data_IF_514955752834
#
_entry.id   IF_514955752834
#
_cell.length_a   1.000
_cell.length_b   1.000
_cell.length_c   1.000
_cell.angle_alpha   90.00
_cell.angle_beta   90.00
_cell.angle_gamma   90.00
#
_symmetry.space_group_name_H-M   'P 1'
#
loop_
_entity.id
_entity.type
_entity.pdbx_description
1 polymer ?
#
# COMPACT_ATOMS: atom_id res chain seq x y z
N UNK A 1 -11.82 38.56 47.68
CA UNK A 1 -12.44 37.79 46.04
C UNK A 1 -11.48 37.14 45.83
N UNK A 2 -11.47 35.73 45.95
CA UNK A 2 -10.44 34.60 45.43
C UNK A 2 -10.96 34.46 44.07
N UNK A 3 -10.34 35.09 42.97
CA UNK A 3 -10.57 34.30 41.71
C UNK A 3 -10.56 32.92 41.31
N UNK A 4 -11.63 32.75 41.03
CA UNK A 4 -11.71 31.71 40.43
C UNK A 4 -11.05 30.95 39.17
N UNK A 5 -9.75 30.24 39.32
CA UNK A 5 -9.01 29.79 38.54
C UNK A 5 -9.85 28.82 37.82
N UNK A 6 -10.33 29.55 36.52
CA UNK A 6 -10.82 28.58 34.96
C UNK A 6 -9.85 27.33 35.44
N UNK A 7 -10.87 26.76 35.11
CA UNK A 7 -9.99 25.06 34.62
C UNK A 7 -9.89 25.30 33.40
N UNK A 8 -8.82 24.90 32.90
CA UNK A 8 -8.83 24.90 31.32
C UNK A 8 -9.12 23.77 30.86
N UNK A 9 -10.04 23.54 30.08
CA UNK A 9 -10.72 22.33 29.48
C UNK A 9 -9.64 21.42 29.40
N UNK A 10 -9.96 20.12 29.43
CA UNK A 10 -8.95 19.23 28.86
C UNK A 10 -9.33 18.57 27.74
N UNK A 11 -8.20 18.59 26.81
CA UNK A 11 -8.23 18.27 25.73
C UNK A 11 -7.90 16.87 25.77
N UNK A 12 -7.97 16.37 24.26
CA UNK A 12 -8.26 15.07 24.01
C UNK A 12 -6.56 14.74 24.19
N UNK A 13 -5.69 16.02 23.64
CA UNK A 13 -4.71 14.98 23.57
C UNK A 13 -3.71 15.37 24.80
N UNK A 14 -4.71 15.61 25.72
CA UNK A 14 -3.95 15.85 26.97
C UNK A 14 -3.38 14.36 28.02
N UNK A 15 -4.99 13.56 27.60
CA UNK A 15 -4.58 12.28 28.01
C UNK A 15 -3.52 11.47 27.93
N UNK A 16 -3.20 10.78 28.76
CA UNK A 16 -2.16 9.94 28.58
C UNK A 16 -2.00 9.11 27.34
N UNK A 17 -0.90 8.20 26.45
CA UNK A 17 -0.91 7.73 25.48
C UNK A 17 -1.93 6.53 25.31
N UNK A 18 -1.40 5.67 26.66
CA UNK A 18 -2.17 4.29 26.55
C UNK A 18 -3.92 4.47 26.91
N UNK A 19 -4.52 5.79 27.00
CA UNK A 19 -5.53 5.88 26.93
C UNK A 19 -6.11 6.96 25.41
N UNK A 20 -5.44 7.13 24.78
CA UNK A 20 -5.52 7.45 23.41
C UNK A 20 -5.70 6.11 22.76
N UNK A 21 -5.05 5.74 23.07
CA UNK A 21 -4.44 4.14 22.22
C UNK A 21 -5.65 3.21 22.11
N UNK A 22 -6.10 3.25 23.70
CA UNK A 22 -7.63 2.65 23.96
C UNK A 22 -8.76 3.11 23.22
N UNK A 23 -9.04 4.40 22.91
CA UNK A 23 -10.00 4.65 22.46
C UNK A 23 -9.55 5.05 20.83
N UNK A 24 -8.47 4.44 20.49
CA UNK A 24 -8.23 4.38 18.94
C UNK A 24 -8.67 2.88 18.51
N UNK A 25 -8.57 1.90 19.60
CA UNK A 25 -8.81 0.88 19.14
C UNK A 25 -10.15 0.32 19.34
N UNK A 26 -11.02 0.92 19.61
CA UNK A 26 -12.55 1.23 19.59
C UNK A 26 -13.21 1.75 18.72
N UNK A 27 -12.70 2.54 17.38
CA UNK A 27 -12.57 3.12 16.36
C UNK A 27 -13.25 2.11 14.87
N UNK A 28 -14.05 2.49 14.33
CA UNK A 28 -14.14 2.03 13.07
C UNK A 28 -12.89 3.20 12.00
N UNK A 29 -13.15 2.58 10.82
CA UNK A 29 -12.20 3.53 9.84
C UNK A 29 -13.00 4.73 9.61
N UNK A 30 -14.28 4.95 9.78
CA UNK A 30 -15.15 6.44 9.84
C UNK A 30 -15.13 7.11 10.52
N UNK A 31 -14.94 6.62 12.07
CA UNK A 31 -14.25 7.02 12.82
C UNK A 31 -12.66 7.78 12.92
N UNK A 32 -12.22 6.75 12.59
CA UNK A 32 -10.28 7.17 12.63
C UNK A 32 -10.40 7.97 11.42
N UNK A 33 -11.10 8.02 10.04
CA UNK A 33 -10.91 9.10 9.41
C UNK A 33 -11.39 10.63 9.71
N UNK A 34 -12.33 10.88 10.86
CA UNK A 34 -12.39 11.59 11.39
C UNK A 34 -11.57 12.25 12.39
N UNK A 35 -11.49 11.65 13.62
CA UNK A 35 -9.92 11.82 14.00
C UNK A 35 -9.16 12.33 13.33
N UNK A 36 -8.58 11.89 12.41
CA UNK A 36 -7.55 11.93 11.90
C UNK A 36 -7.43 13.59 10.85
N UNK A 37 -8.75 14.00 10.78
CA UNK A 37 -9.45 15.68 9.52
C UNK A 37 -9.41 16.59 11.39
N UNK A 38 -9.22 16.00 12.36
CA UNK A 38 -9.48 17.72 13.62
C UNK A 38 -8.27 17.89 13.32
N UNK A 39 -6.89 17.41 13.66
CA UNK A 39 -5.89 18.32 14.05
C UNK A 39 -4.22 17.37 13.54
N UNK A 40 -3.61 18.08 12.95
CA UNK A 40 -2.12 17.26 12.48
C UNK A 40 -2.23 16.17 13.84
N UNK A 41 -1.72 16.96 14.54
CA UNK A 41 -1.19 15.77 16.05
C UNK A 41 -2.09 14.83 16.12
N UNK A 42 -3.34 14.79 15.95
CA UNK A 42 -4.34 13.43 15.96
C UNK A 42 -3.90 12.29 14.59
N UNK A 43 -3.64 13.00 13.74
CA UNK A 43 -3.98 12.65 12.96
C UNK A 43 -2.38 11.88 12.37
N UNK A 44 -0.93 12.16 12.70
CA UNK A 44 0.37 11.90 13.33
C UNK A 44 -0.04 10.66 14.53
N UNK A 45 -0.71 11.13 15.81
CA UNK A 45 -0.85 9.69 16.76
C UNK A 45 -1.63 8.80 16.01
N UNK A 46 -2.80 8.68 15.72
CA UNK A 46 -3.52 7.56 14.76
C UNK A 46 -2.93 7.35 13.55
N UNK A 47 -1.85 7.78 12.84
CA UNK A 47 -0.93 7.23 11.80
C UNK A 47 0.42 6.42 12.80
N UNK A 48 0.81 6.75 13.87
CA UNK A 48 1.66 5.91 14.47
C UNK A 48 1.22 4.29 15.24
N UNK A 49 -0.08 4.95 15.87
CA UNK A 49 -0.84 3.56 16.19
C UNK A 49 -1.35 2.50 15.36
N UNK A 50 -1.73 3.08 13.78
CA UNK A 50 -1.82 1.84 12.71
C UNK A 50 -0.66 1.15 12.83
N UNK A 51 0.51 2.08 12.41
CA UNK A 51 1.64 1.64 11.90
C UNK A 51 2.37 0.72 13.03
N UNK A 52 2.42 1.14 14.22
CA UNK A 52 2.40 0.17 15.43
C UNK A 52 1.78 -1.01 15.13
N UNK A 53 0.66 -1.66 15.00
CA UNK A 53 -0.22 -2.62 15.30
C UNK A 53 0.06 -3.12 13.77
N UNK A 54 0.20 -2.31 12.50
CA UNK A 54 0.91 -3.21 11.38
C UNK A 54 2.17 -3.95 11.58
N UNK A 55 3.24 -3.38 12.14
CA UNK A 55 4.48 -3.92 11.95
C UNK A 55 4.44 -5.23 13.09
N UNK A 56 3.80 -4.99 14.37
CA UNK A 56 3.54 -6.21 15.07
C UNK A 56 3.04 -7.36 14.76
N UNK A 57 2.15 -6.70 13.48
CA UNK A 57 1.14 -8.35 12.74
C UNK A 57 2.38 -8.64 11.85
N UNK A 58 3.09 -7.46 11.21
CA UNK A 58 4.60 -8.67 10.21
C UNK A 58 5.34 -9.21 11.40
N UNK A 59 5.43 -8.81 12.21
CA UNK A 59 6.23 -9.53 13.27
C UNK A 59 5.78 -10.71 13.43
N UNK A 60 4.55 -10.93 13.76
CA UNK A 60 4.10 -11.75 13.88
C UNK A 60 4.05 -13.12 13.15
N UNK A 61 4.05 -12.74 11.85
CA UNK A 61 4.01 -13.84 10.47
C UNK A 61 4.96 -13.28 9.80
N UNK A 62 6.38 -13.37 10.70
CA UNK A 62 7.93 -13.43 10.14
C UNK A 62 7.85 -15.24 9.87
N UNK A 63 8.52 -15.57 8.63
CA UNK A 63 9.20 -16.72 8.47
C UNK A 63 9.26 -17.55 9.45
N UNK A 64 8.52 -19.04 10.02
CA UNK A 64 8.85 -19.70 10.61
C UNK A 64 9.13 -20.91 10.26
N UNK A 65 9.78 -22.15 10.94
CA UNK A 65 10.18 -23.16 10.35
C UNK A 65 8.56 -23.95 10.59
N UNK A 66 7.57 -25.35 9.54
CA UNK A 66 6.82 -25.91 9.64
C UNK A 66 5.59 -25.07 10.13
N UNK A 67 5.78 -23.16 9.09
CA UNK A 67 4.58 -22.50 9.34
C UNK A 67 3.22 -23.46 8.57
N UNK A 68 1.88 -22.94 8.88
CA UNK A 68 0.64 -22.95 8.30
C UNK A 68 0.87 -22.19 7.02
N UNK A 69 0.40 -23.29 6.23
CA UNK A 69 -0.11 -22.63 4.80
C UNK A 69 -0.85 -21.03 4.41
N UNK A 70 -1.79 -21.24 5.83
CA UNK A 70 -2.82 -19.54 5.91
C UNK A 70 -1.65 -18.39 6.60
N UNK A 71 -0.44 -18.96 7.62
CA UNK A 71 0.54 -18.50 8.00
C UNK A 71 1.72 -17.67 7.23
N UNK A 72 1.80 -18.73 6.02
CA UNK A 72 2.67 -18.04 4.46
C UNK A 72 1.80 -17.58 3.56
N UNK A 73 0.53 -17.91 3.68
CA UNK A 73 0.16 -17.13 2.54
C UNK A 73 0.01 -15.27 3.01
N UNK A 74 0.01 -15.15 4.60
CA UNK A 74 -0.27 -13.94 5.10
C UNK A 74 0.74 -13.35 4.85
N UNK A 75 2.13 -13.81 5.15
CA UNK A 75 3.61 -13.24 5.07
C UNK A 75 3.69 -13.28 3.58
N UNK A 76 3.13 -13.63 2.54
CA UNK A 76 3.81 -13.26 1.20
C UNK A 76 3.18 -12.25 0.75
N UNK A 77 1.43 -11.84 1.08
CA UNK A 77 0.87 -10.78 0.78
C UNK A 77 1.69 -9.70 1.54
N UNK A 78 1.87 -9.42 2.86
CA UNK A 78 2.38 -8.50 3.11
C UNK A 78 4.02 -8.16 3.00
N UNK A 79 5.07 -8.79 2.33
CA UNK A 79 5.50 -9.11 1.56
C UNK A 79 5.86 -8.18 -0.05
N UNK A 80 4.25 -8.53 -0.08
CA UNK A 80 4.30 -7.87 -1.92
C UNK A 80 3.50 -6.48 -1.64
N UNK A 81 3.20 -6.32 -0.30
CA UNK A 81 2.27 -5.24 -0.20
C UNK A 81 3.71 -4.08 -0.15
N UNK A 82 4.25 -4.59 1.06
CA UNK A 82 5.76 -3.72 1.12
C UNK A 82 6.21 -3.12 -0.12
N UNK A 83 6.56 -4.37 -0.67
CA UNK A 83 7.60 -3.94 -2.03
C UNK A 83 6.28 -3.06 -2.97
N UNK A 84 5.12 -3.03 -3.12
CA UNK A 84 4.41 -2.37 -4.27
C UNK A 84 4.31 -0.64 -3.22
N UNK A 85 4.66 -0.45 -2.30
CA UNK A 85 4.60 0.32 -1.43
C UNK A 85 5.80 1.34 -1.05
N UNK A 86 6.84 0.75 -1.25
CA UNK A 86 8.17 1.57 -1.17
C UNK A 86 8.88 2.22 -1.87
N UNK A 87 8.15 2.61 -3.03
CA UNK A 87 8.55 3.55 -3.99
C UNK A 87 8.27 5.13 -4.08
N UNK A 88 7.21 5.36 -3.00
CA UNK A 88 6.45 6.22 -2.93
C UNK A 88 7.07 7.20 -1.85
N UNK A 89 8.20 7.71 -1.71
CA UNK A 89 8.74 8.56 -0.50
C UNK A 89 8.29 9.83 0.24
N UNK A 90 7.39 9.88 -0.10
CA UNK A 90 6.35 11.27 -0.09
C UNK A 90 5.83 11.14 1.37
N UNK A 91 5.72 12.69 1.77
CA UNK A 91 5.50 13.25 3.00
C UNK A 91 4.35 12.49 4.00
N UNK A 92 3.35 12.44 2.87
CA UNK A 92 1.96 11.59 3.62
C UNK A 92 2.12 10.25 3.17
N UNK A 93 2.71 9.75 2.72
CA UNK A 93 3.19 8.29 2.01
C UNK A 93 2.33 7.27 3.10
N UNK A 94 2.93 7.41 4.33
CA UNK A 94 2.91 6.70 5.74
C UNK A 94 1.49 6.78 6.28
N UNK A 95 0.79 8.07 6.13
CA UNK A 95 -0.36 8.46 6.16
C UNK A 95 -2.05 7.97 5.43
N UNK A 96 -0.83 7.92 4.02
CA UNK A 96 -1.80 7.38 2.86
C UNK A 96 -2.12 5.55 3.44
N UNK A 97 -0.86 5.24 3.55
CA UNK A 97 -0.91 3.69 3.37
C UNK A 97 -1.86 3.47 4.83
N UNK A 98 -1.79 4.22 5.87
CA UNK A 98 -2.55 3.63 7.08
C UNK A 98 -4.09 4.20 7.08
N UNK A 99 -4.35 4.85 6.41
CA UNK A 99 -5.85 4.85 5.60
C UNK A 99 -6.43 3.95 4.58
N UNK A 100 -5.39 2.79 4.09
CA UNK A 100 -5.56 2.00 3.34
C UNK A 100 -5.58 0.69 4.31
N UNK A 101 -4.68 0.36 5.35
CA UNK A 101 -5.03 -0.16 6.12
C UNK A 101 -6.26 -0.64 6.99
N UNK A 102 -6.12 0.70 7.78
CA UNK A 102 -7.68 0.75 8.05
C UNK A 102 -8.65 0.35 7.10
N UNK A 103 -9.01 0.61 6.27
CA UNK A 103 -10.22 0.04 5.14
C UNK A 103 -9.77 -1.02 4.78
N UNK A 104 -8.96 -1.58 4.90
CA UNK A 104 -8.55 -3.02 4.94
C UNK A 104 -9.01 -4.37 6.29
N UNK A 105 -8.55 -3.47 7.40
CA UNK A 105 -8.81 -4.21 8.41
C UNK A 105 -10.33 -4.17 9.13
N UNK A 106 -11.41 -2.69 8.93
CA UNK A 106 -12.25 -2.43 9.23
C UNK A 106 -13.44 -3.55 8.51
N UNK A 107 -13.11 -3.89 6.97
CA UNK A 107 -13.60 -4.77 6.78
C UNK A 107 -13.46 -6.10 7.53
N UNK A 108 -14.50 -6.38 8.29
CA UNK A 108 -14.07 -7.82 9.27
C UNK A 108 -14.15 -8.65 8.49
N UNK A 109 -12.97 -9.52 9.43
CA UNK A 109 -12.76 -10.67 9.32
C UNK A 109 -13.47 -12.48 8.27
N UNK A 110 -13.93 -12.09 7.41
CA UNK A 110 -14.27 -13.33 6.45
C UNK A 110 -13.40 -13.33 5.07
N UNK A 111 -12.54 -12.50 4.97
CA UNK A 111 -11.68 -12.16 3.69
C UNK A 111 -10.95 -12.02 3.22
N UNK A 112 -9.77 -12.32 4.61
CA UNK A 112 -8.22 -12.03 4.49
C UNK A 112 -7.31 -13.17 3.81
N UNK A 113 -7.83 -13.90 3.13
CA UNK A 113 -7.19 -15.08 2.22
C UNK A 113 -7.03 -15.21 0.82
N UNK A 114 -7.87 -13.87 -0.06
CA UNK A 114 -7.89 -14.05 -1.19
C UNK A 114 -7.12 -13.25 -1.83
N UNK A 115 -6.14 -13.48 -3.41
CA UNK A 115 -5.82 -12.75 -4.19
C UNK A 115 -6.30 -10.70 -4.12
N UNK A 116 -7.55 -11.10 -4.58
CA UNK A 116 -8.52 -9.81 -4.77
C UNK A 116 -8.12 -8.79 -3.65
N UNK A 117 -8.02 -9.08 -2.21
CA UNK A 117 -7.88 -8.44 -1.41
C UNK A 117 -6.49 -7.38 -1.53
N UNK A 118 -5.10 -8.30 -2.22
CA UNK A 118 -4.26 -7.87 -2.07
C UNK A 118 -4.14 -6.74 -3.36
N UNK A 119 -5.12 -6.87 -4.33
CA UNK A 119 -5.38 -5.76 -5.63
C UNK A 119 -6.21 -5.07 -4.95
N UNK A 120 -7.22 -5.00 -4.10
CA UNK A 120 -8.28 -4.16 -3.56
C UNK A 120 -7.22 -2.96 -3.13
N UNK A 121 -6.27 -3.51 -2.09
CA UNK A 121 -5.49 -2.62 -0.82
C UNK A 121 -4.52 -2.22 -2.35
N UNK A 122 -4.04 -2.63 -3.51
CA UNK A 122 -3.04 -2.01 -4.46
C UNK A 122 -3.38 -0.77 -4.91
N UNK A 123 -5.04 -1.08 -5.76
CA UNK A 123 -5.78 -0.21 -6.56
C UNK A 123 -6.11 0.81 -5.34
N UNK A 124 -6.42 0.67 -3.86
CA UNK A 124 -6.59 1.93 -2.96
C UNK A 124 -5.92 2.62 -2.73
N UNK A 125 -4.43 2.36 -2.94
CA UNK A 125 -3.38 3.14 -2.48
C UNK A 125 -2.58 3.80 -3.42
N UNK A 126 -2.40 3.08 -4.67
CA UNK A 126 -2.44 3.81 -5.77
C UNK A 126 -3.09 4.87 -6.63
N UNK A 127 -4.59 4.68 -6.55
CA UNK A 127 -5.50 6.00 -6.67
C UNK A 127 -5.17 6.82 -5.25
N UNK A 128 -5.13 6.85 -4.30
CA UNK A 128 -4.81 7.69 -3.42
C UNK A 128 -3.25 8.81 -3.59
N UNK A 129 -2.21 7.96 -4.72
CA UNK A 129 -1.47 8.53 -4.99
C UNK A 129 -1.28 9.44 -6.37
N UNK A 130 -2.52 9.19 -6.98
CA UNK A 130 -2.83 9.77 -8.28
C UNK A 130 -3.64 10.69 -7.86
N UNK A 131 -4.45 11.32 -6.31
CA UNK A 131 -5.33 11.96 -6.66
C UNK A 131 -4.77 13.74 -6.40
N UNK A 132 -5.09 14.70 -7.16
CA UNK A 132 -4.69 16.05 -7.85
C UNK A 132 -4.41 16.69 -6.29
N UNK A 133 -3.45 17.36 -6.32
CA UNK A 133 -2.89 18.30 -5.53
C UNK A 133 -2.90 19.26 -6.33
N UNK A 134 -3.58 20.37 -5.75
CA UNK A 134 -4.21 21.67 -5.99
C UNK A 134 -2.16 22.62 -6.39
N UNK A 135 -1.47 22.44 -7.10
CA UNK A 135 -0.15 22.65 -7.10
C UNK A 135 0.53 23.19 -8.49
N UNK A 136 0.94 24.17 -8.59
CA UNK A 136 2.56 24.67 -9.62
C UNK A 136 3.30 23.36 -9.72
N UNK A 137 3.88 22.94 -10.62
CA UNK A 137 5.09 21.70 -11.38
C UNK A 137 4.26 20.74 -11.52
N UNK A 138 2.69 20.45 -12.01
CA UNK A 138 1.94 19.41 -12.37
C UNK A 138 2.94 18.37 -13.36
N UNK A 139 4.02 19.20 -14.35
CA UNK A 139 4.54 18.05 -14.93
C UNK A 139 5.97 17.19 -14.26
N UNK A 140 6.63 17.71 -13.28
CA UNK A 140 7.48 17.18 -12.86
C UNK A 140 7.08 16.19 -11.96
N UNK A 141 5.73 16.51 -11.16
CA UNK A 141 5.06 15.42 -9.69
C UNK A 141 4.51 14.54 -11.08
N UNK A 142 4.30 14.50 -12.37
CA UNK A 142 3.99 13.67 -13.24
C UNK A 142 4.44 12.94 -12.99
N UNK A 143 6.30 13.08 -13.94
CA UNK A 143 7.45 12.63 -14.39
C UNK A 143 7.41 11.83 -13.24
N UNK A 144 7.93 12.40 -11.78
CA UNK A 144 8.39 11.55 -10.85
C UNK A 144 7.16 10.41 -10.08
N UNK A 145 5.97 10.24 -10.33
CA UNK A 145 4.57 9.87 -10.43
C UNK A 145 5.26 8.27 -11.37
N UNK A 146 5.05 8.90 -12.35
CA UNK A 146 5.60 7.56 -13.50
C UNK A 146 6.78 6.96 -13.40
N UNK A 147 7.56 7.55 -12.87
CA UNK A 147 9.06 6.78 -12.02
C UNK A 147 9.32 5.94 -10.96
N UNK A 148 7.94 6.45 -9.78
CA UNK A 148 7.52 5.54 -9.01
C UNK A 148 6.71 3.95 -9.15
N UNK A 149 5.91 4.80 -10.20
CA UNK A 149 5.06 3.35 -11.19
C UNK A 149 6.51 1.90 -11.64
N UNK A 150 7.16 2.86 -12.51
CA UNK A 150 8.17 2.11 -13.14
C UNK A 150 8.76 1.29 -11.79
N UNK A 151 9.48 1.85 -10.84
CA UNK A 151 10.11 1.11 -10.15
C UNK A 151 9.25 0.22 -9.28
N UNK A 152 8.21 0.41 -8.73
CA UNK A 152 7.37 -0.48 -8.18
C UNK A 152 6.70 -1.72 -9.54
N UNK A 153 6.60 -1.81 -10.60
CA UNK A 153 6.48 -3.06 -11.42
C UNK A 153 8.20 -3.67 -11.60
N UNK A 154 9.35 -3.01 -12.06
CA UNK A 154 10.39 -3.22 -11.82
C UNK A 154 10.58 -4.07 -10.34
N UNK A 155 10.44 -4.05 -9.34
CA UNK A 155 10.72 -4.33 -8.11
C UNK A 155 9.45 -5.82 -7.61
N UNK A 156 8.78 -5.36 -8.10
CA UNK A 156 7.60 -6.76 -8.08
C UNK A 156 7.77 -7.62 -9.40
N UNK A 157 8.46 -7.62 -10.71
CA UNK A 157 8.59 -7.98 -11.87
C UNK A 157 10.08 -9.14 -10.82
N UNK A 158 11.26 -8.58 -10.75
CA UNK A 158 12.20 -9.30 -9.85
C UNK A 158 12.48 -9.88 -8.86
N UNK A 159 11.02 -10.42 -8.11
CA UNK A 159 10.77 -11.28 -7.29
C UNK A 159 10.27 -12.59 -8.09
N UNK A 160 9.84 -12.75 -9.13
CA UNK A 160 9.32 -13.92 -10.14
C UNK A 160 10.67 -14.75 -10.11
N UNK A 161 10.42 -16.25 -9.97
CA UNK A 161 11.76 -17.16 -10.27
C UNK A 161 12.24 -17.04 -11.24
N UNK A 162 11.05 -16.62 -12.37
CA UNK A 162 11.80 -17.09 -13.82
C UNK A 162 11.14 -15.93 -14.69
N UNK A 163 11.75 -15.12 -14.68
CA UNK A 163 11.67 -13.65 -15.79
C UNK A 163 12.55 -13.52 -16.60
N UNK A 164 12.24 -13.57 -17.85
CA UNK A 164 12.92 -12.96 -18.78
C UNK A 164 12.32 -11.53 -19.34
N UNK A 165 13.78 -10.41 -19.01
CA UNK A 165 13.23 -8.80 -19.61
C UNK A 165 13.15 -8.95 -21.08
N UNK A 166 12.34 -9.03 -22.57
CA UNK A 166 12.33 -9.43 -23.26
C UNK A 166 13.05 -8.45 -24.48
N UNK A 167 12.32 -7.44 -23.85
CA UNK A 167 12.99 -6.06 -24.62
C UNK A 167 13.68 -5.12 -24.03
N UNK A 168 14.63 -4.63 -24.24
CA UNK A 168 14.87 -3.26 -23.29
C UNK A 168 14.35 -2.00 -23.93
N UNK A 169 13.95 -1.64 -22.99
CA UNK A 169 12.78 -0.70 -23.11
C UNK A 169 13.29 0.64 -23.31
N UNK A 170 12.55 1.39 -24.72
CA UNK A 170 12.86 2.39 -24.88
C UNK A 170 12.21 3.61 -23.84
N UNK A 171 12.93 4.19 -22.62
CA UNK A 171 13.09 4.37 -21.08
C UNK A 171 13.30 5.82 -21.84
N UNK A 172 12.08 6.36 -22.95
CA UNK A 172 11.63 7.98 -22.23
C UNK A 172 10.97 7.73 -21.15
N UNK A 173 11.28 8.52 -20.16
CA UNK A 173 10.17 8.55 -18.59
C UNK A 173 8.72 9.18 -19.24
N UNK A 174 8.36 9.73 -20.52
CA UNK A 174 7.55 9.76 -21.07
C UNK A 174 6.84 8.66 -22.11
N UNK A 175 7.82 7.80 -22.50
CA UNK A 175 7.51 6.57 -23.19
C UNK A 175 7.48 5.11 -22.82
N UNK A 176 6.46 4.29 -21.90
CA UNK A 176 7.08 3.20 -21.54
C UNK A 176 6.76 1.89 -22.18
N UNK A 177 7.79 1.01 -22.93
CA UNK A 177 7.14 -0.32 -23.38
C UNK A 177 8.02 -1.30 -22.53
N UNK A 178 6.94 -1.97 -21.50
CA UNK A 178 7.88 -2.97 -20.97
C UNK A 178 6.84 -4.47 -21.24
N UNK A 179 8.23 -5.55 -21.83
CA UNK A 179 7.89 -6.59 -21.92
C UNK A 179 8.29 -7.44 -21.23
N UNK A 180 7.97 -8.49 -19.99
CA UNK A 180 7.70 -9.27 -19.57
C UNK A 180 7.55 -10.74 -19.33
N UNK A 181 8.61 -11.62 -20.12
CA UNK A 181 7.92 -12.89 -19.94
C UNK A 181 8.03 -14.08 -18.71
N UNK A 182 7.18 -13.95 -18.29
CA UNK A 182 7.44 -15.34 -17.42
C UNK A 182 6.57 -16.87 -17.88
N UNK A 183 7.30 -17.89 -17.36
CA UNK A 183 6.99 -19.24 -17.89
C UNK A 183 6.06 -19.63 -18.91
N UNK A 184 4.86 -19.39 -18.59
CA UNK A 184 3.58 -19.35 -19.43
C UNK A 184 3.07 -17.93 -19.69
N UNK A 185 3.43 -17.00 -19.58
CA UNK A 185 2.34 -15.87 -19.88
C UNK A 185 3.71 -14.54 -20.10
N UNK A 186 3.22 -13.52 -21.38
CA UNK A 186 3.75 -12.86 -21.58
C UNK A 186 3.07 -11.38 -20.96
N UNK A 187 3.55 -10.27 -20.77
CA UNK A 187 2.58 -9.31 -19.99
C UNK A 187 3.62 -7.74 -21.00
N UNK A 188 2.96 -7.38 -21.80
CA UNK A 188 3.46 -6.46 -22.21
C UNK A 188 2.88 -4.98 -21.53
N UNK A 189 3.62 -4.49 -21.58
CA UNK A 189 3.27 -3.01 -21.19
C UNK A 189 3.53 -1.74 -22.40
N UNK A 190 2.28 -1.31 -22.73
CA UNK A 190 2.94 -0.01 -23.75
C UNK A 190 1.77 1.56 -23.67
N UNK A 191 2.84 2.15 -22.78
CA UNK A 191 2.11 3.27 -22.31
C UNK A 191 2.70 4.30 -23.53
N UNK A 192 1.46 4.83 -24.31
CA UNK A 192 1.44 5.90 -25.54
C UNK A 192 1.36 7.33 -24.66
N UNK A 193 2.01 8.18 -25.85
CA UNK A 193 1.35 9.21 -25.08
C UNK A 193 0.13 9.58 -25.63
N UNK A 194 -0.67 10.35 -24.69
CA UNK A 194 -1.57 11.17 -24.83
C UNK A 194 -2.05 11.68 -22.97
N UNK A 195 -2.95 12.90 -23.43
CA UNK A 195 -2.66 13.57 -21.74
C UNK A 195 -3.58 12.48 -20.96
N UNK A 196 -3.19 13.00 -19.44
CA UNK A 196 -3.71 12.38 -18.26
C UNK A 196 -5.05 12.09 -18.25
N UNK A 197 -5.19 11.27 -18.33
CA UNK A 197 -6.81 10.67 -18.81
C UNK A 197 -7.03 10.14 -17.17
N UNK A 198 -7.71 9.76 -16.73
CA UNK A 198 -8.29 8.59 -15.41
C UNK A 198 -8.12 7.75 -16.09
N UNK A 199 -8.49 7.46 -17.35
CA UNK A 199 -8.05 5.93 -18.15
C UNK A 199 -6.77 5.54 -18.01
N UNK A 200 -6.15 6.11 -18.48
CA UNK A 200 -4.24 5.71 -18.55
C UNK A 200 -4.18 5.40 -16.66
N UNK A 201 -4.47 6.26 -16.04
CA UNK A 201 -3.84 6.18 -14.48
C UNK A 201 -4.98 4.92 -13.91
N UNK A 202 -5.76 4.62 -14.34
CA UNK A 202 -6.83 3.23 -14.08
C UNK A 202 -6.34 2.37 -14.94
N UNK A 203 -5.50 2.52 -15.99
CA UNK A 203 -4.99 0.83 -16.39
C UNK A 203 -3.64 0.36 -15.88
N UNK A 204 -2.99 1.81 -15.42
CA UNK A 204 -1.66 2.02 -15.05
C UNK A 204 -2.05 0.96 -13.23
N UNK A 205 -2.70 1.34 -12.57
CA UNK A 205 -2.88 1.19 -11.28
C UNK A 205 -3.37 -0.82 -11.23
N UNK A 206 -4.35 -0.97 -12.51
CA UNK A 206 -5.00 -2.05 -12.63
C UNK A 206 -3.75 -3.35 -12.81
N UNK A 207 -2.74 -2.70 -14.11
CA UNK A 207 -1.86 -3.24 -14.12
C UNK A 207 -0.71 -4.03 -13.08
N UNK A 208 -0.73 -2.79 -12.35
CA UNK A 208 0.31 -3.33 -10.22
C UNK A 208 -0.72 -3.80 -9.87
N UNK A 209 -2.00 -4.25 -9.70
CA UNK A 209 -2.92 -4.69 -9.12
C UNK A 209 -2.69 -6.22 -9.37
N UNK A 210 -3.06 -6.43 -10.79
CA UNK A 210 -2.79 -7.77 -11.27
C UNK A 210 -1.22 -8.33 -11.01
N UNK A 211 -0.48 -7.52 -11.28
CA UNK A 211 1.11 -8.45 -11.55
C UNK A 211 1.30 -8.63 -10.21
N UNK A 212 0.87 -8.08 -8.60
CA UNK A 212 1.10 -8.25 -7.25
C UNK A 212 0.10 -10.01 -7.10
N UNK A 213 -0.97 -9.27 -7.73
CA UNK A 213 -2.03 -11.06 -7.34
C UNK A 213 -1.16 -11.90 -8.34
N UNK A 214 -0.66 -12.10 -9.56
CA UNK A 214 0.17 -13.03 -10.27
C UNK A 214 1.84 -13.36 -9.27
N UNK A 215 2.01 -12.70 -8.46
CA UNK A 215 3.31 -12.78 -7.98
C UNK A 215 2.29 -13.53 -6.72
N UNK A 216 0.97 -13.11 -6.24
CA UNK A 216 0.69 -14.42 -4.55
C UNK A 216 0.89 -15.47 -5.55
N UNK A 217 0.35 -15.07 -6.13
CA UNK A 217 -0.04 -16.79 -6.59
C UNK A 217 1.06 -17.60 -7.22
N UNK A 218 1.85 -17.43 -7.79
CA UNK A 218 3.33 -17.91 -8.27
C UNK A 218 3.96 -18.09 -6.68
N UNK A 219 4.10 -17.42 -5.76
CA UNK A 219 4.76 -17.70 -4.72
C UNK A 219 4.23 -18.14 -3.62
N UNK A 220 2.89 -18.99 -4.07
CA UNK A 220 1.95 -19.40 -2.84
C UNK A 220 1.76 -21.01 -3.72
N UNK A 221 2.59 -21.19 -4.83
CA UNK A 221 2.57 -22.63 -5.71
C UNK A 221 3.97 -23.08 -5.82
N UNK A 222 4.96 -22.28 -5.71
CA UNK A 222 6.28 -22.72 -5.54
C UNK A 222 6.49 -23.72 -5.06
N UNK A 223 6.33 -23.48 -3.83
CA UNK A 223 7.06 -24.57 -2.94
C UNK A 223 6.23 -25.46 -2.37
N UNK A 224 5.02 -25.88 -3.49
CA UNK A 224 4.03 -27.32 -3.44
C UNK A 224 4.41 -28.03 -4.21
N UNK A 225 5.85 -28.00 -5.03
CA UNK A 225 6.58 -28.84 -5.81
C UNK A 225 8.13 -29.71 -4.57
N UNK A 226 7.16 -30.58 -3.97
CA UNK A 226 7.95 -31.61 -3.13
C UNK A 226 8.83 -32.17 -4.23
N UNK A 227 9.60 -32.49 -4.15
CA UNK A 227 10.85 -33.45 -5.48
C UNK A 227 10.58 -34.88 -4.44
N UNK A 228 9.68 -35.12 -6.00
CA UNK A 228 9.96 -37.20 -5.25
C UNK A 228 11.10 -38.21 -5.82
#
# INVERSE_FOLDING_TARGET
MADAQESKPIQLLDLPVEILEMVLTHLDFKRHKLIREVSEELRQFSTAYIMHRHRSYEVAHRERPAESALNRNIRIMLQILRSTCSYFPEEDTESDFTLCLLNFQDKKSEYFHTADHLSQFVVHFLRRKELPFNQFNWMERLKLRRLHYVMTVLGLVRQFENVKIVNGATWSILHMSLMVSLPNTSISLIEEQTNCNVAQSNRRISFVALLAELLFYEKTKTRYAVPE
#
